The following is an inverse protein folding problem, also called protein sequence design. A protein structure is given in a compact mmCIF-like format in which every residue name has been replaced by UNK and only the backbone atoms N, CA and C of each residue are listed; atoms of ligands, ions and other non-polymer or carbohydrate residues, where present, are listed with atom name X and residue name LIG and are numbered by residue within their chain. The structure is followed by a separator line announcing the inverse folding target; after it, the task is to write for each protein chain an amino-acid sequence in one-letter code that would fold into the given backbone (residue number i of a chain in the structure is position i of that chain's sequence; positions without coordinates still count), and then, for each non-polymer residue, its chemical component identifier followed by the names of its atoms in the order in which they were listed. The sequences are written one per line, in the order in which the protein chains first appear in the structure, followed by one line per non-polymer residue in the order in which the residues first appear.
data_IF_259067384686
#
_entry.id   IF_259067384686
#
_cell.length_a   1.000
_cell.length_b   1.000
_cell.length_c   1.000
_cell.angle_alpha   90.00
_cell.angle_beta   90.00
_cell.angle_gamma   90.00
#
_symmetry.space_group_name_H-M   'P 1'
#
loop_
_entity.id
_entity.type
_entity.pdbx_description
1 polymer ?
#
# COMPACT_ATOMS: atom_id res chain seq x y z
N UNK A 1 -6.86 -33.31 41.75
CA UNK A 1 -5.64 -32.27 40.70
C UNK A 1 -6.37 -31.33 39.95
N UNK A 2 -6.59 -30.49 40.49
CA UNK A 2 -7.26 -29.30 40.35
C UNK A 2 -5.76 -28.51 39.52
N UNK A 3 -6.42 -27.80 38.60
CA UNK A 3 -4.78 -26.85 37.57
C UNK A 3 -4.99 -25.39 38.13
N UNK A 4 -4.18 -24.97 38.81
CA UNK A 4 -4.45 -23.26 39.69
C UNK A 4 -3.93 -22.77 37.72
N UNK A 5 -4.68 -21.72 37.68
CA UNK A 5 -4.09 -20.87 36.69
C UNK A 5 -3.69 -19.62 37.25
N UNK A 6 -2.63 -19.38 36.72
CA UNK A 6 -1.45 -18.51 37.66
C UNK A 6 -2.41 -17.04 37.50
N UNK A 7 -3.04 -16.55 38.15
CA UNK A 7 -3.35 -15.19 38.41
C UNK A 7 -2.20 -14.19 38.73
N UNK A 8 -1.84 -13.55 38.03
CA UNK A 8 -0.78 -12.74 38.06
C UNK A 8 -1.06 -11.43 38.75
N UNK A 9 -1.45 -11.22 40.21
CA UNK A 9 -1.44 -10.45 41.22
C UNK A 9 -0.21 -9.65 41.45
N UNK A 10 -0.62 -7.96 41.37
CA UNK A 10 0.35 -6.94 41.35
C UNK A 10 0.55 -7.17 43.20
N UNK A 11 1.84 -6.77 43.52
CA UNK A 11 2.38 -6.52 45.01
C UNK A 11 0.92 -6.18 45.98
N UNK A 12 0.01 -4.91 45.51
CA UNK A 12 -0.95 -4.55 46.35
C UNK A 12 -1.81 -4.75 45.97
N UNK A 13 -1.69 -6.10 46.01
CA UNK A 13 -3.58 -7.14 45.86
C UNK A 13 -4.70 -6.49 45.30
N UNK A 14 -4.43 -5.36 44.69
CA UNK A 14 -5.36 -4.37 43.34
C UNK A 14 -5.37 -5.18 42.06
N UNK A 15 -6.45 -6.12 41.44
CA UNK A 15 -6.44 -6.48 40.19
C UNK A 15 -6.26 -5.32 39.31
N UNK A 16 -4.98 -5.87 38.37
CA UNK A 16 -4.84 -4.79 37.59
C UNK A 16 -6.41 -5.32 36.39
N UNK A 17 -6.54 -3.74 35.75
CA UNK A 17 -7.54 -3.48 34.90
C UNK A 17 -7.14 -4.03 33.57
N UNK A 18 -7.51 -5.48 33.19
CA UNK A 18 -7.27 -6.16 31.71
C UNK A 18 -8.21 -5.30 30.75
N UNK A 19 -7.03 -4.66 30.22
CA UNK A 19 -7.95 -3.89 28.81
C UNK A 19 -7.61 -4.65 27.65
N UNK A 20 -7.85 -5.57 27.42
CA UNK A 20 -8.01 -6.03 26.30
C UNK A 20 -9.45 -6.23 25.84
N UNK A 21 -9.70 -5.71 24.76
CA UNK A 21 -11.13 -5.68 24.34
C UNK A 21 -10.34 -5.95 22.51
N UNK A 22 -10.10 -7.12 21.97
CA UNK A 22 -9.58 -7.65 20.41
C UNK A 22 -10.83 -7.66 20.19
N UNK A 23 -10.36 -6.59 18.61
CA UNK A 23 -11.18 -6.14 17.65
C UNK A 23 -12.11 -7.66 17.84
N UNK A 24 -13.42 -8.24 16.73
CA UNK A 24 -13.64 -9.18 17.00
C UNK A 24 -13.32 -9.62 15.39
N UNK A 25 -12.34 -11.00 15.49
CA UNK A 25 -11.98 -11.87 14.46
C UNK A 25 -12.45 -12.09 13.52
N UNK A 26 -13.87 -11.90 13.78
CA UNK A 26 -15.06 -12.25 12.48
C UNK A 26 -14.82 -10.95 11.92
N UNK A 27 -14.69 -9.60 11.91
CA UNK A 27 -14.62 -8.40 11.43
C UNK A 27 -13.46 -8.76 10.34
N UNK A 28 -11.99 -8.75 10.98
CA UNK A 28 -10.92 -9.24 10.28
C UNK A 28 -11.17 -10.41 9.07
N UNK A 29 -11.81 -11.42 9.47
CA UNK A 29 -11.80 -12.38 8.56
C UNK A 29 -13.09 -11.89 7.27
N UNK A 30 -14.40 -10.86 7.84
CA UNK A 30 -14.72 -10.59 6.62
C UNK A 30 -14.08 -9.39 6.08
N UNK A 31 -13.19 -8.75 6.40
CA UNK A 31 -12.25 -8.16 5.48
C UNK A 31 -11.90 -8.73 4.52
N UNK A 32 -10.66 -9.53 5.05
CA UNK A 32 -9.94 -10.17 4.27
C UNK A 32 -10.47 -10.81 3.22
N UNK A 33 -11.73 -11.68 3.85
CA UNK A 33 -12.40 -12.12 2.38
C UNK A 33 -12.80 -11.25 1.44
N UNK A 34 -13.67 -10.30 1.95
CA UNK A 34 -13.67 -9.05 0.43
C UNK A 34 -12.87 -8.77 -0.36
N UNK A 35 -11.47 -8.68 0.47
CA UNK A 35 -10.50 -7.96 -0.02
C UNK A 35 -9.69 -8.96 -1.50
N UNK A 36 -9.98 -10.17 -0.50
CA UNK A 36 -9.51 -10.98 -1.69
C UNK A 36 -10.56 -11.69 -3.12
N UNK A 37 -11.85 -11.24 -2.98
CA UNK A 37 -12.61 -11.14 -3.84
C UNK A 37 -12.32 -10.25 -4.47
N UNK A 38 -11.58 -8.61 -4.18
CA UNK A 38 -11.71 -7.32 -4.61
C UNK A 38 -10.09 -8.00 -5.61
N UNK A 39 -9.36 -8.73 -5.01
CA UNK A 39 -7.96 -9.38 -6.02
C UNK A 39 -8.47 -9.83 -6.90
N UNK A 40 -9.72 -10.97 -6.77
CA UNK A 40 -10.12 -12.23 -8.12
C UNK A 40 -10.30 -11.36 -9.21
N UNK A 41 -11.54 -10.31 -8.50
CA UNK A 41 -12.24 -9.15 -9.56
C UNK A 41 -10.94 -8.68 -10.30
N UNK A 42 -10.07 -8.04 -10.04
CA UNK A 42 -9.04 -7.38 -10.56
C UNK A 42 -8.42 -8.11 -11.06
N UNK A 43 -7.77 -9.28 -11.32
CA UNK A 43 -7.04 -10.64 -11.95
C UNK A 43 -7.94 -10.49 -13.34
N UNK A 44 -8.98 -10.69 -12.80
CA UNK A 44 -10.06 -11.43 -13.48
C UNK A 44 -10.07 -10.00 -15.05
N UNK A 45 -10.74 -8.99 -14.17
CA UNK A 45 -11.08 -7.88 -15.31
C UNK A 45 -9.63 -7.65 -16.04
N UNK A 46 -8.62 -7.65 -15.29
CA UNK A 46 -7.34 -7.28 -16.48
C UNK A 46 -6.81 -8.35 -17.26
N UNK A 47 -7.51 -9.45 -16.87
CA UNK A 47 -6.89 -10.69 -17.81
C UNK A 47 -8.42 -10.87 -18.94
N UNK A 48 -9.58 -10.71 -18.81
CA UNK A 48 -10.82 -11.27 -19.64
C UNK A 48 -11.17 -9.85 -19.98
N UNK A 49 -10.34 -8.21 -20.22
CA UNK A 49 -10.84 -7.28 -20.95
C UNK A 49 -9.80 -6.10 -21.76
N UNK A 50 -9.57 -6.86 -22.78
CA UNK A 50 -8.76 -6.18 -23.55
C UNK A 50 -9.51 -5.00 -24.00
N UNK A 51 -9.72 -3.63 -22.83
CA UNK A 51 -9.71 -2.48 -23.59
C UNK A 51 -8.96 -1.51 -23.61
N UNK A 52 -7.51 -1.54 -23.78
CA UNK A 52 -6.80 -0.86 -24.34
C UNK A 52 -6.12 0.36 -22.99
N UNK A 53 -6.77 1.29 -23.29
CA UNK A 53 -6.37 2.22 -22.53
C UNK A 53 -7.33 2.53 -21.82
N UNK A 54 -8.53 1.78 -21.45
CA UNK A 54 -9.53 2.25 -20.87
C UNK A 54 -9.23 1.28 -19.08
N UNK A 55 -8.29 0.07 -19.79
CA UNK A 55 -7.51 -0.92 -18.91
C UNK A 55 -7.16 -0.50 -17.47
N UNK A 56 -6.58 0.64 -17.41
CA UNK A 56 -6.08 1.39 -16.85
C UNK A 56 -6.71 2.28 -15.47
N UNK A 57 -8.11 2.87 -16.50
CA UNK A 57 -9.16 3.43 -15.32
C UNK A 57 -9.84 2.66 -14.66
N UNK A 58 -10.30 1.67 -15.40
CA UNK A 58 -11.49 0.39 -14.32
C UNK A 58 -10.21 0.03 -13.61
N UNK A 59 -8.97 0.01 -13.46
CA UNK A 59 -8.02 -1.36 -12.33
C UNK A 59 -7.43 0.31 -11.13
N UNK A 60 -7.70 1.18 -11.84
CA UNK A 60 -7.61 2.26 -10.92
C UNK A 60 -8.75 2.32 -9.77
N UNK A 61 -9.65 2.35 -10.47
CA UNK A 61 -11.17 2.47 -9.55
C UNK A 61 -11.14 1.31 -8.61
N UNK A 62 -11.15 -0.15 -9.14
CA UNK A 62 -11.14 -0.89 -8.43
C UNK A 62 -10.53 -0.72 -7.28
N UNK A 63 -8.88 -0.56 -7.21
CA UNK A 63 -7.96 -0.57 -6.36
C UNK A 63 -8.68 1.08 -4.98
N UNK A 64 -9.07 1.95 -6.03
CA UNK A 64 -9.78 3.33 -5.24
C UNK A 64 -11.38 2.16 -4.10
N UNK A 65 -12.11 1.61 -4.84
CA UNK A 65 -13.01 0.77 -3.64
C UNK A 65 -12.09 -0.15 -2.55
N UNK A 66 -11.20 -0.73 -2.76
CA UNK A 66 -10.27 -1.70 -2.28
C UNK A 66 -10.06 -0.80 -1.02
N UNK A 67 -9.00 0.26 -1.00
CA UNK A 67 -8.91 1.05 -0.43
C UNK A 67 -9.60 2.36 0.85
N UNK A 68 -10.92 2.21 -0.11
CA UNK A 68 -11.99 2.64 0.75
C UNK A 68 -12.39 1.48 2.15
N UNK A 69 -12.91 0.16 1.58
CA UNK A 69 -12.60 -0.63 2.39
C UNK A 69 -11.84 -1.14 2.99
N UNK A 70 -10.30 -1.00 3.36
CA UNK A 70 -9.77 -0.68 4.29
C UNK A 70 -9.43 0.02 5.19
N UNK A 71 -10.18 1.43 4.26
CA UNK A 71 -9.93 2.60 5.52
C UNK A 71 -11.48 2.47 6.64
N UNK A 72 -12.67 2.24 5.55
CA UNK A 72 -13.47 2.00 6.38
C UNK A 72 -13.59 0.78 7.57
N UNK A 73 -13.12 -0.28 7.10
CA UNK A 73 -13.29 -1.83 8.03
C UNK A 73 -11.79 -1.71 8.97
N UNK A 74 -10.68 -1.98 8.29
CA UNK A 74 -9.38 -1.78 8.94
C UNK A 74 -8.82 -0.63 10.13
N UNK A 75 -8.88 0.21 9.61
CA UNK A 75 -8.86 1.79 10.18
C UNK A 75 -9.76 2.45 11.12
N UNK A 76 -10.56 1.47 10.99
CA UNK A 76 -12.15 1.51 12.05
C UNK A 76 -12.53 2.72 12.13
N UNK A 77 -12.49 3.68 10.96
CA UNK A 77 -12.93 5.01 10.24
C UNK A 77 -14.35 5.08 10.66
N UNK A 78 -14.76 4.72 10.37
CA UNK A 78 -16.55 4.74 10.27
C UNK A 78 -16.59 4.27 12.25
N UNK A 79 -16.35 3.91 13.20
CA UNK A 79 -16.62 4.23 14.31
C UNK A 79 -15.43 4.29 15.13
N UNK A 80 -14.65 5.42 14.27
CA UNK A 80 -13.54 6.16 15.54
C UNK A 80 -13.91 7.74 15.29
N UNK A 81 -13.12 8.62 15.86
CA UNK A 81 -13.56 9.94 16.68
C UNK A 81 -13.01 10.79 14.94
N UNK A 82 -14.05 11.76 14.46
CA UNK A 82 -13.74 12.77 13.54
C UNK A 82 -12.40 13.03 13.25
N UNK A 83 -11.76 13.16 14.19
CA UNK A 83 -10.37 13.51 14.07
C UNK A 83 -9.25 12.98 13.51
N UNK A 84 -9.57 11.60 13.55
CA UNK A 84 -9.01 10.38 12.72
C UNK A 84 -9.08 10.34 11.13
N UNK A 85 -10.06 11.05 10.76
CA UNK A 85 -10.33 10.87 9.58
C UNK A 85 -9.80 12.40 9.28
N UNK A 86 -10.16 13.12 9.38
CA UNK A 86 -9.42 14.69 9.49
C UNK A 86 -7.53 14.23 9.09
N UNK A 87 -6.89 13.74 10.17
CA UNK A 87 -5.48 13.49 9.95
C UNK A 87 -5.34 12.79 8.91
N UNK A 88 -5.97 11.58 8.75
CA UNK A 88 -6.20 11.08 7.59
C UNK A 88 -6.20 11.29 6.16
N UNK A 89 -7.15 12.45 6.17
CA UNK A 89 -7.58 12.92 4.76
C UNK A 89 -6.28 14.06 4.26
N UNK A 90 -5.72 14.75 5.69
CA UNK A 90 -4.39 15.62 5.39
C UNK A 90 -3.38 14.83 4.96
N UNK A 91 -2.79 13.67 5.09
CA UNK A 91 -1.93 12.56 5.02
C UNK A 91 -2.04 12.55 3.19
N UNK A 92 -3.28 12.03 2.74
CA UNK A 92 -3.93 11.59 1.58
C UNK A 92 -3.70 13.01 0.90
N UNK A 93 -4.10 14.46 1.32
CA UNK A 93 -3.79 15.68 0.47
C UNK A 93 -1.78 16.04 0.28
N UNK A 94 -1.59 15.97 1.81
CA UNK A 94 0.26 15.93 1.36
C UNK A 94 0.66 14.70 0.59
N UNK A 95 0.11 13.94 0.51
CA UNK A 95 1.03 12.90 -0.49
C UNK A 95 0.33 12.49 -1.67
N UNK A 96 -0.64 13.37 -2.15
CA UNK A 96 -1.10 13.94 -3.55
C UNK A 96 -0.19 14.88 -3.76
N UNK A 97 -0.18 16.64 -3.31
CA UNK A 97 0.70 17.08 -3.29
C UNK A 97 2.47 16.93 -3.94
N UNK A 98 3.17 16.27 -2.90
CA UNK A 98 4.05 15.73 -3.21
C UNK A 98 4.19 14.47 -4.60
N UNK A 99 3.14 13.85 -4.60
CA UNK A 99 3.12 12.72 -5.59
C UNK A 99 3.17 14.14 -7.13
N UNK A 100 1.97 14.61 -7.05
CA UNK A 100 1.94 16.42 -8.15
C UNK A 100 3.48 16.69 -8.49
N UNK A 101 4.01 17.65 -7.37
CA UNK A 101 5.61 17.94 -7.51
C UNK A 101 6.34 16.97 -8.01
N UNK A 102 6.81 15.70 -7.39
CA UNK A 102 7.38 14.61 -7.91
C UNK A 102 6.96 14.95 -9.32
N UNK A 103 6.27 14.38 -10.20
CA UNK A 103 5.32 14.51 -11.37
C UNK A 103 5.56 15.42 -12.07
N UNK A 104 5.92 16.48 -11.43
CA UNK A 104 5.94 18.03 -12.27
C UNK A 104 7.46 18.20 -12.41
N UNK A 105 8.32 17.65 -11.41
CA UNK A 105 9.82 17.93 -11.50
C UNK A 105 10.23 16.69 -12.24
N UNK A 106 10.09 15.60 -12.35
CA UNK A 106 10.10 14.75 -13.74
C UNK A 106 10.25 15.15 -15.04
N UNK A 107 8.49 15.87 -14.91
CA UNK A 107 8.42 16.37 -16.52
C UNK A 107 9.53 17.22 -16.78
N UNK A 108 9.88 18.11 -15.95
CA UNK A 108 10.98 19.39 -16.53
C UNK A 108 12.47 18.70 -16.75
N UNK A 109 12.95 17.25 -16.08
CA UNK A 109 14.20 17.17 -16.25
C UNK A 109 13.84 16.35 -17.65
N UNK A 110 13.28 16.00 -17.85
CA UNK A 110 12.81 14.34 -18.47
C UNK A 110 13.68 15.15 -20.29
N UNK A 111 13.41 16.84 -20.34
CA UNK A 111 13.65 17.42 -21.83
C UNK A 111 15.15 17.64 -21.82
N UNK A 112 15.67 17.92 -20.57
CA UNK A 112 17.33 18.05 -20.59
C UNK A 112 17.71 16.96 -20.52
N UNK A 113 17.00 15.84 -20.23
CA UNK A 113 18.07 14.35 -20.30
C UNK A 113 17.78 13.99 -21.71
N UNK A 114 16.85 13.89 -22.06
CA UNK A 114 16.38 13.94 -23.94
C UNK A 114 17.15 14.31 -24.77
N UNK A 115 18.17 15.99 -24.24
CA UNK A 115 18.92 16.99 -24.96
C UNK A 115 20.12 16.78 -24.60
N UNK A 116 20.30 15.95 -23.37
CA UNK A 116 22.12 15.42 -23.25
C UNK A 116 22.26 14.68 -24.69
N UNK A 117 23.44 14.78 -25.00
CA UNK A 117 23.76 14.26 -26.39
C UNK A 117 24.31 12.81 -26.05
N UNK A 118 23.59 12.02 -26.65
CA UNK A 118 23.36 10.53 -26.27
C UNK A 118 25.01 10.01 -26.66
N UNK A 119 24.96 9.28 -25.22
CA UNK A 119 26.99 9.06 -25.70
C UNK A 119 26.77 8.31 -26.64
N UNK A 120 27.34 8.53 -27.71
CA UNK A 120 27.41 7.64 -28.67
C UNK A 120 28.87 7.15 -28.72
N UNK A 121 29.32 6.98 -27.83
CA UNK A 121 30.40 6.11 -26.99
C UNK A 121 30.21 5.70 -25.89
N UNK A 122 29.22 5.06 -25.48
CA UNK A 122 28.87 3.88 -24.44
C UNK A 122 29.02 2.80 -25.78
N UNK A 123 29.36 2.51 -26.57
CA UNK A 123 30.24 1.34 -27.28
C UNK A 123 30.89 0.56 -25.81
N UNK A 124 29.94 -0.50 -25.54
CA UNK A 124 30.79 -1.44 -24.90
C UNK A 124 32.02 -1.51 -25.28
N UNK A 125 33.05 -0.70 -24.94
CA UNK A 125 34.68 -1.04 -25.79
C UNK A 125 34.34 -2.78 -25.06
N UNK A 126 35.06 -3.30 -26.12
CA UNK A 126 35.36 -4.63 -25.85
C UNK A 126 36.79 -4.79 -25.18
N UNK A 127 36.84 -4.29 -24.22
CA UNK A 127 37.81 -4.56 -22.98
C UNK A 127 37.58 -6.20 -22.37
N UNK A 128 36.62 -7.06 -22.68
CA UNK A 128 35.94 -8.65 -22.92
C UNK A 128 37.37 -9.02 -23.84
N UNK A 129 37.24 -8.53 -25.22
CA UNK A 129 38.27 -8.99 -26.04
C UNK A 129 39.70 -8.79 -25.75
N UNK A 130 40.37 -8.13 -25.42
CA UNK A 130 41.75 -7.95 -24.94
C UNK A 130 41.94 -9.23 -24.27
N UNK A 131 41.50 -10.10 -23.97
CA UNK A 131 41.13 -10.94 -23.01
C UNK A 131 41.80 -12.29 -23.76
N UNK A 132 41.20 -12.32 -24.85
CA UNK A 132 40.78 -13.64 -25.24
C UNK A 132 42.42 -13.72 -26.54
N UNK A 133 43.33 -13.21 -26.45
CA UNK A 133 44.69 -12.73 -27.02
C UNK A 133 45.39 -13.26 -26.33
N UNK A 134 46.01 -13.29 -25.23
CA UNK A 134 46.97 -13.90 -24.70
C UNK A 134 46.52 -15.59 -24.17
#
# INVERSE_FOLDING_TARGET
MAHDSHQQVSAEGTPLPSFNHPISVTTLLATFAALVMFTIVTVVVAKSLPMGRFEIWVSLGIATVKALLVMLFFMHMLHDKPFNVLIFISGFVFAALFMGLTLSDSEHYQDDIRAAPSFEGAQTTPILARGAEE
#
